data_IF_653625389545
#
_entry.id   IF_653625389545
#
_cell.length_a   1.000
_cell.length_b   1.000
_cell.length_c   1.000
_cell.angle_alpha   90.00
_cell.angle_beta   90.00
_cell.angle_gamma   90.00
#
_symmetry.space_group_name_H-M   'P 1'
#
loop_
_entity.id
_entity.type
_entity.pdbx_description
1 polymer ?
#
# COMPACT_ATOMS: atom_id res chain seq x y z
N UNK A 1 -51.86 -18.65 53.52
CA UNK A 1 -50.77 -17.84 54.04
C UNK A 1 -49.78 -18.25 53.46
N UNK A 2 -49.00 -17.85 52.60
CA UNK A 2 -47.70 -16.58 52.55
C UNK A 2 -46.23 -17.14 52.41
N UNK A 3 -46.10 -17.30 50.57
CA UNK A 3 -44.82 -16.64 50.88
C UNK A 3 -43.26 -17.84 50.47
N UNK A 4 -42.93 -17.52 49.39
CA UNK A 4 -41.52 -17.48 49.40
C UNK A 4 -41.36 -17.82 48.08
N UNK A 5 -41.00 -16.70 46.72
CA UNK A 5 -39.97 -15.97 46.26
C UNK A 5 -38.96 -16.47 45.13
N UNK A 6 -39.26 -16.48 44.06
CA UNK A 6 -38.46 -17.11 43.05
C UNK A 6 -36.75 -16.30 43.57
N UNK A 7 -35.40 -16.93 42.75
CA UNK A 7 -34.57 -16.16 42.56
C UNK A 7 -33.94 -17.18 41.14
N UNK A 8 -34.46 -16.71 40.61
CA UNK A 8 -33.78 -16.76 38.96
C UNK A 8 -32.39 -15.83 38.84
N UNK A 9 -31.16 -16.35 39.22
CA UNK A 9 -30.31 -15.41 39.01
C UNK A 9 -29.82 -15.39 37.72
N UNK A 10 -29.93 -14.42 37.08
CA UNK A 10 -29.14 -14.03 35.91
C UNK A 10 -27.57 -14.08 36.53
N UNK A 11 -26.84 -14.67 35.34
CA UNK A 11 -25.21 -14.71 34.60
C UNK A 11 -25.00 -14.62 33.61
N UNK A 12 -25.97 -14.37 32.78
CA UNK A 12 -25.16 -14.20 31.08
C UNK A 12 -24.91 -13.05 30.75
N UNK A 13 -24.26 -12.40 30.98
CA UNK A 13 -23.97 -11.09 30.97
C UNK A 13 -22.65 -10.58 30.51
N UNK A 14 -21.58 -11.40 30.80
CA UNK A 14 -20.11 -10.91 30.86
C UNK A 14 -19.18 -11.77 30.26
N UNK A 15 -19.68 -12.11 28.70
CA UNK A 15 -18.66 -13.08 28.00
C UNK A 15 -18.83 -12.48 26.69
N UNK A 16 -18.93 -11.46 26.18
CA UNK A 16 -19.27 -10.98 24.76
C UNK A 16 -18.15 -9.34 24.84
N UNK A 17 -18.10 -9.24 25.86
CA UNK A 17 -17.14 -7.79 25.70
C UNK A 17 -15.86 -8.12 25.07
N UNK A 18 -15.26 -8.86 25.55
CA UNK A 18 -13.58 -9.52 25.27
C UNK A 18 -13.20 -10.01 24.10
N UNK A 19 -13.50 -10.24 23.26
CA UNK A 19 -13.64 -10.97 22.05
C UNK A 19 -13.76 -9.85 21.15
N UNK A 20 -14.71 -8.82 21.19
CA UNK A 20 -14.78 -7.61 20.55
C UNK A 20 -12.97 -6.45 20.31
N UNK A 21 -12.73 -6.35 21.81
CA UNK A 21 -11.66 -5.85 21.96
C UNK A 21 -10.14 -6.76 21.27
N UNK A 22 -10.24 -7.87 21.56
CA UNK A 22 -8.85 -8.62 20.76
C UNK A 22 -9.26 -8.60 19.25
N UNK A 23 -10.32 -8.35 18.39
CA UNK A 23 -10.19 -8.15 16.86
C UNK A 23 -9.94 -6.74 16.49
N UNK A 24 -9.67 -6.10 17.47
CA UNK A 24 -9.44 -4.60 17.24
C UNK A 24 -8.05 -4.70 16.96
N UNK A 25 -7.59 -5.04 18.45
CA UNK A 25 -5.85 -5.20 18.43
C UNK A 25 -4.95 -5.64 17.02
N UNK A 26 -6.03 -6.98 16.85
CA UNK A 26 -4.75 -7.36 15.70
C UNK A 26 -4.98 -6.51 14.48
N UNK A 27 -5.81 -5.85 14.12
CA UNK A 27 -5.83 -4.92 12.92
C UNK A 27 -4.38 -3.90 13.16
N UNK A 28 -4.15 -3.49 14.36
CA UNK A 28 -2.80 -2.75 14.39
C UNK A 28 -1.31 -3.54 14.61
N UNK A 29 -1.34 -4.66 14.64
CA UNK A 29 -0.57 -5.72 14.42
C UNK A 29 0.25 -5.94 13.22
N UNK A 30 -1.20 -6.09 12.65
CA UNK A 30 -0.49 -6.21 11.06
C UNK A 30 -0.05 -4.68 10.05
N UNK A 31 -0.23 -3.99 10.85
CA UNK A 31 0.56 -2.61 10.23
C UNK A 31 2.36 -2.78 10.63
N UNK A 32 2.72 -3.51 11.14
CA UNK A 32 3.70 -3.82 11.77
C UNK A 32 5.10 -4.55 11.17
N UNK A 33 4.57 -5.15 10.73
CA UNK A 33 5.64 -6.22 9.72
C UNK A 33 5.66 -5.67 8.45
N UNK A 34 7.01 -5.14 7.90
CA UNK A 34 7.23 -4.68 6.94
C UNK A 34 7.19 -5.95 5.58
N UNK A 35 6.91 -5.66 4.70
CA UNK A 35 6.75 -6.28 3.76
C UNK A 35 8.58 -7.25 3.47
N UNK A 36 7.85 -9.15 3.32
CA UNK A 36 9.36 -10.01 3.34
C UNK A 36 9.51 -10.33 2.07
N UNK A 37 8.94 -9.90 1.19
CA UNK A 37 9.37 -9.79 -0.76
C UNK A 37 9.39 -8.36 -1.10
N UNK A 38 10.10 -8.23 -2.47
CA UNK A 38 9.70 -7.49 -3.11
C UNK A 38 8.57 -7.39 -3.40
N UNK A 39 7.44 -8.29 -4.24
CA UNK A 39 6.45 -8.29 -4.87
C UNK A 39 5.58 -7.89 -3.50
N UNK A 40 5.56 -8.34 -2.45
CA UNK A 40 5.18 -7.92 -1.00
C UNK A 40 4.84 -6.38 -0.74
N UNK A 41 5.78 -5.96 -0.94
CA UNK A 41 5.80 -4.45 -1.12
C UNK A 41 5.62 -4.17 -1.90
N UNK A 42 5.48 -4.03 -3.39
CA UNK A 42 4.42 -3.49 -4.04
C UNK A 42 3.12 -3.38 -4.03
N UNK A 43 2.66 -5.08 -3.67
CA UNK A 43 1.28 -5.03 -3.67
C UNK A 43 0.89 -4.36 -2.42
N UNK A 44 1.56 -4.27 -1.20
CA UNK A 44 1.29 -3.09 -0.20
C UNK A 44 1.00 -1.81 -0.60
N UNK A 45 1.98 -1.08 -1.76
CA UNK A 45 2.18 0.34 -2.03
C UNK A 45 0.70 0.25 -2.74
N UNK A 46 0.46 -0.73 -3.45
CA UNK A 46 -0.74 -0.19 -4.70
C UNK A 46 -2.20 -0.52 -3.67
N UNK A 47 -2.03 -1.85 -3.25
CA UNK A 47 -3.36 -1.77 -1.96
C UNK A 47 -3.60 0.01 -1.03
N UNK A 48 -2.46 0.33 -0.61
CA UNK A 48 -2.26 1.64 -0.09
C UNK A 48 -3.48 2.93 -0.82
N UNK A 49 -2.54 2.41 -1.97
CA UNK A 49 -3.26 3.68 -3.35
C UNK A 49 -4.81 3.11 -3.19
N UNK A 50 -5.20 2.09 -3.59
CA UNK A 50 -6.37 1.85 -4.23
C UNK A 50 -7.83 1.80 -2.84
N UNK A 51 -7.12 1.96 -1.75
CA UNK A 51 -7.77 2.10 -0.43
C UNK A 51 -7.51 3.70 0.13
N UNK A 52 -7.11 4.76 -0.17
CA UNK A 52 -6.87 5.64 0.05
C UNK A 52 -6.37 5.97 1.51
N UNK A 53 -5.25 4.72 2.05
CA UNK A 53 -4.75 4.78 3.20
C UNK A 53 -3.30 5.58 2.88
N UNK A 54 -2.90 6.79 3.00
CA UNK A 54 -1.82 7.70 3.57
C UNK A 54 -0.70 6.85 3.97
N UNK A 55 -1.05 6.56 5.60
CA UNK A 55 -0.06 5.83 6.14
C UNK A 55 0.40 4.73 5.61
N UNK A 56 -0.48 4.14 4.92
CA UNK A 56 -0.25 2.65 4.19
C UNK A 56 0.99 2.74 3.21
N UNK A 57 0.50 3.96 2.48
CA UNK A 57 1.43 4.62 0.95
C UNK A 57 2.91 4.88 1.87
N UNK A 58 2.80 5.66 2.57
CA UNK A 58 4.50 6.30 3.42
C UNK A 58 4.57 4.95 4.02
N UNK A 59 4.33 3.97 4.81
CA UNK A 59 4.72 2.45 4.77
C UNK A 59 5.25 1.79 4.12
N UNK A 60 4.83 2.16 2.71
CA UNK A 60 5.35 0.88 1.79
C UNK A 60 6.47 1.72 0.81
N UNK A 61 6.88 2.91 1.00
CA UNK A 61 7.87 3.17 0.46
C UNK A 61 9.36 3.65 1.26
N UNK A 62 10.14 3.22 0.81
CA UNK A 62 11.35 3.41 1.55
C UNK A 62 11.93 4.81 2.78
N UNK A 63 11.98 4.17 3.88
CA UNK A 63 11.46 5.44 5.17
C UNK A 63 12.88 6.61 4.36
N UNK A 64 13.98 6.08 3.97
CA UNK A 64 14.92 7.60 3.46
C UNK A 64 14.10 8.24 2.66
N UNK A 65 13.07 7.60 1.59
CA UNK A 65 12.75 8.90 0.81
C UNK A 65 11.59 9.31 1.75
N UNK A 66 10.63 8.99 2.78
CA UNK A 66 9.81 9.61 3.57
C UNK A 66 10.40 10.79 4.05
N UNK A 67 11.29 10.46 5.18
CA UNK A 67 12.08 11.53 5.92
C UNK A 67 12.67 12.85 5.20
N UNK A 68 12.89 12.58 3.85
CA UNK A 68 13.27 13.59 3.04
C UNK A 68 12.20 14.95 2.72
N UNK A 69 10.88 14.38 2.83
CA UNK A 69 10.02 14.95 2.23
C UNK A 69 9.71 16.33 3.54
N UNK A 70 9.53 17.62 3.25
CA UNK A 70 9.38 18.96 3.70
C UNK A 70 7.61 18.46 4.15
N UNK A 71 6.82 19.98 4.51
CA UNK A 71 6.13 19.65 5.01
C UNK A 71 5.04 20.25 3.76
N UNK A 72 5.84 21.18 2.96
CA UNK A 72 4.90 21.52 1.48
C UNK A 72 5.10 20.08 0.48
N UNK A 73 6.05 19.01 0.63
CA UNK A 73 6.01 17.90 -0.08
C UNK A 73 5.35 16.85 0.16
N UNK A 74 4.40 17.20 1.67
CA UNK A 74 4.05 16.20 2.49
C UNK A 74 2.76 16.41 1.92
N UNK A 75 2.21 18.10 1.49
CA UNK A 75 0.82 18.78 1.36
C UNK A 75 0.54 18.25 0.22
N UNK A 76 1.54 18.15 -1.04
CA UNK A 76 1.35 18.08 -2.77
C UNK A 76 0.95 16.60 -3.03
N UNK A 77 1.89 15.97 -1.98
CA UNK A 77 1.92 14.24 -2.38
C UNK A 77 0.81 14.30 -1.73
N UNK A 78 0.40 14.66 -0.54
CA UNK A 78 -1.05 14.22 -0.18
C UNK A 78 -2.25 14.36 -1.12
N UNK A 79 -1.86 16.05 -1.38
CA UNK A 79 -3.29 16.17 -2.55
C UNK A 79 -3.29 15.67 -3.67
N UNK A 80 -2.13 15.14 -4.18
CA UNK A 80 -2.23 14.47 -5.30
C UNK A 80 -2.74 12.90 -4.85
N UNK A 81 -2.03 12.17 -4.00
CA UNK A 81 -2.74 11.05 -3.57
C UNK A 81 -4.14 11.20 -2.71
N UNK A 82 -4.79 11.76 -2.46
CA UNK A 82 -6.18 11.74 -2.50
C UNK A 82 -7.04 12.05 -3.68
N UNK A 83 -6.52 12.71 -4.27
CA UNK A 83 -6.82 13.11 -5.32
C UNK A 83 -6.96 11.91 -6.47
N UNK A 84 -6.38 10.70 -6.33
CA UNK A 84 -6.54 9.89 -7.74
C UNK A 84 -7.40 8.69 -7.08
N UNK A 85 -8.18 8.25 -8.70
CA UNK A 85 -8.69 6.74 -8.34
C UNK A 85 -8.61 5.61 -8.92
N UNK A 86 -7.11 5.19 -8.77
CA UNK A 86 -6.72 3.90 -9.31
C UNK A 86 -7.63 2.45 -8.80
N UNK A 87 -7.66 2.34 -9.30
CA UNK A 87 -7.96 0.53 -9.37
C UNK A 87 -7.61 -0.08 -9.70
N UNK A 88 -7.09 -1.34 -9.79
CA UNK A 88 -5.94 -2.70 -9.99
C UNK A 88 -6.73 -3.70 -9.87
N UNK A 89 -6.81 -4.58 -11.26
CA UNK A 89 -7.55 -5.81 -11.59
C UNK A 89 -6.22 -6.76 -11.71
N UNK A 90 -5.97 -7.94 -11.04
CA UNK A 90 -5.58 -9.33 -11.64
C UNK A 90 -4.17 -8.86 -11.83
N UNK A 91 -3.42 -8.17 -10.85
CA UNK A 91 -1.71 -7.64 -11.23
C UNK A 91 -1.21 -8.81 -10.77
N UNK A 92 -0.62 -9.24 -11.35
CA UNK A 92 0.31 -10.07 -11.03
C UNK A 92 1.86 -9.65 -11.40
N UNK A 93 3.00 -9.93 -10.43
CA UNK A 93 4.17 -9.66 -10.27
C UNK A 93 5.24 -10.56 -10.14
N UNK A 94 6.15 -10.16 -10.62
CA UNK A 94 7.81 -10.66 -10.57
C UNK A 94 8.68 -10.08 -10.55
N UNK A 95 9.68 -9.97 -9.07
CA UNK A 95 10.98 -9.89 -9.06
C UNK A 95 11.80 -9.95 -9.75
N UNK A 96 12.84 -9.50 -10.23
CA UNK A 96 14.14 -9.46 -11.05
C UNK A 96 14.75 -8.72 -9.55
N UNK A 97 15.98 -10.00 -9.04
CA UNK A 97 16.38 -9.02 -7.82
C UNK A 97 17.91 -8.76 -8.58
N UNK A 98 18.30 -7.62 -8.20
CA UNK A 98 19.92 -7.63 -8.90
C UNK A 98 20.97 -8.19 -8.59
N UNK A 99 21.46 -9.02 -9.50
CA UNK A 99 22.84 -9.99 -9.18
C UNK A 99 24.48 -9.26 -8.23
N UNK A 100 24.28 -7.90 -8.19
CA UNK A 100 25.17 -7.26 -7.85
C UNK A 100 24.49 -6.95 -5.88
N UNK A 101 23.58 -6.69 -6.06
CA UNK A 101 23.50 -5.97 -4.03
C UNK A 101 21.92 -7.04 -3.99
N UNK A 102 21.71 -8.20 -3.25
CA UNK A 102 20.36 -9.04 -2.87
C UNK A 102 19.33 -8.58 -2.04
N UNK A 103 19.70 -6.90 -1.76
CA UNK A 103 18.91 -5.88 -1.04
C UNK A 103 17.88 -5.22 -2.31
N UNK A 104 18.10 -5.29 -3.44
CA UNK A 104 17.87 -4.84 -4.62
C UNK A 104 17.23 -5.69 -5.69
N UNK A 105 15.68 -5.05 -5.90
CA UNK A 105 15.05 -5.63 -6.89
C UNK A 105 13.76 -5.28 -7.72
N UNK A 106 13.73 -5.37 -8.80
CA UNK A 106 13.17 -4.85 -9.98
C UNK A 106 11.40 -5.48 -9.80
N UNK A 107 10.74 -4.87 -9.52
CA UNK A 107 9.22 -5.78 -9.43
C UNK A 107 8.42 -5.12 -10.70
N UNK A 108 8.85 -6.22 -12.06
CA UNK A 108 7.81 -6.29 -13.30
C UNK A 108 6.51 -6.37 -12.75
N UNK A 109 5.27 -5.66 -13.45
CA UNK A 109 4.29 -5.57 -13.77
C UNK A 109 3.78 -6.93 -14.69
N UNK A 110 3.21 -8.06 -14.95
CA UNK A 110 4.02 -9.22 -15.86
C UNK A 110 2.30 -9.01 -16.62
N UNK A 111 0.80 -8.96 -15.61
CA UNK A 111 -0.11 -8.59 -15.86
C UNK A 111 -1.17 -7.89 -15.34
N UNK A 112 -2.23 -7.30 -15.53
CA UNK A 112 -3.15 -6.78 -14.95
C UNK A 112 -3.67 -5.66 -15.75
N UNK A 113 -4.94 -4.67 -15.16
CA UNK A 113 -5.55 -4.05 -15.48
C UNK A 113 -5.22 -2.53 -13.99
N UNK A 114 -5.54 -1.41 -14.91
CA UNK A 114 -5.93 -0.02 -13.95
C UNK A 114 -7.05 0.52 -14.84
N UNK A 115 -7.81 1.09 -13.73
CA UNK A 115 -8.87 1.78 -13.82
C UNK A 115 -8.53 2.76 -13.38
N UNK A 116 -8.54 4.37 -13.88
CA UNK A 116 -8.40 5.57 -13.55
C UNK A 116 -9.66 6.09 -13.71
N UNK A 117 -10.14 7.35 -13.60
CA UNK A 117 -11.30 7.83 -14.06
C UNK A 117 -10.19 9.20 -14.34
N UNK A 118 -10.85 9.55 -15.58
CA UNK A 118 -10.72 10.45 -16.21
C UNK A 118 -11.09 11.70 -15.34
N UNK A 119 -10.07 12.63 -15.32
CA UNK A 119 -10.67 14.27 -14.47
C UNK A 119 -11.64 15.08 -15.32
N UNK A 120 -11.12 15.15 -16.55
CA UNK A 120 -12.02 16.27 -17.63
C UNK A 120 -13.17 15.91 -18.31
N UNK A 121 -13.40 13.89 -18.28
CA UNK A 121 -14.25 13.56 -18.80
C UNK A 121 -15.36 12.89 -17.65
N UNK A 122 -14.94 12.77 -16.75
CA UNK A 122 -15.45 12.04 -15.64
C UNK A 122 -15.98 10.10 -16.06
N UNK A 123 -15.41 10.02 -17.05
CA UNK A 123 -15.56 8.55 -17.49
C UNK A 123 -14.16 7.74 -16.65
N UNK A 124 -14.74 6.21 -16.66
CA UNK A 124 -13.44 5.26 -16.06
C UNK A 124 -12.68 4.82 -17.55
N UNK A 125 -11.50 4.92 -17.20
CA UNK A 125 -10.88 4.35 -18.31
C UNK A 125 -9.83 3.27 -17.58
N UNK A 126 -9.90 2.19 -18.61
CA UNK A 126 -9.44 0.96 -18.18
C UNK A 126 -8.08 0.58 -19.14
N UNK A 127 -6.99 0.68 -18.64
CA UNK A 127 -5.64 0.16 -19.53
C UNK A 127 -5.23 -1.13 -18.87
N UNK A 128 -4.43 -1.98 -19.60
CA UNK A 128 -3.72 -3.10 -19.52
C UNK A 128 -2.64 -3.36 -19.61
N UNK A 129 -1.93 -3.92 -19.03
CA UNK A 129 -0.32 -4.17 -18.74
C UNK A 129 0.12 -4.41 -19.80
N UNK A 130 -0.56 -4.81 -20.93
CA UNK A 130 0.40 -5.76 -21.94
C UNK A 130 0.48 -4.50 -23.31
N UNK A 131 -0.75 -3.47 -23.20
CA UNK A 131 -1.03 -2.34 -23.88
C UNK A 131 0.01 -1.39 -23.33
N UNK A 132 0.47 -0.81 -21.88
CA UNK A 132 1.51 -0.11 -21.60
C UNK A 132 3.06 -1.24 -21.42
N UNK A 133 3.15 -1.95 -21.82
CA UNK A 133 4.18 -3.11 -22.08
C UNK A 133 4.42 -2.39 -24.01
N UNK A 134 3.55 -2.72 -24.92
CA UNK A 134 3.48 -2.59 -26.00
C UNK A 134 3.89 -1.44 -26.75
N UNK A 135 3.58 -0.10 -25.43
CA UNK A 135 3.83 1.24 -25.43
C UNK A 135 5.08 1.54 -25.30
N UNK A 136 5.34 1.32 -24.38
CA UNK A 136 6.88 1.38 -23.73
C UNK A 136 8.16 0.43 -24.07
N UNK A 137 7.51 -0.88 -24.88
CA UNK A 137 9.04 -1.81 -25.23
C UNK A 137 8.90 -2.60 -24.40
N UNK A 138 9.03 -2.52 -23.19
CA UNK A 138 8.86 -3.29 -21.60
C UNK A 138 7.64 -2.76 -20.87
N UNK A 139 7.58 -3.97 -19.61
CA UNK A 139 6.72 -3.93 -18.96
C UNK A 139 6.89 -2.81 -17.98
N UNK A 140 5.73 -2.46 -16.68
CA UNK A 140 6.24 -1.44 -15.86
C UNK A 140 6.99 -1.76 -14.98
N UNK A 141 7.05 -1.20 -14.25
CA UNK A 141 8.26 -1.93 -13.26
C UNK A 141 8.73 -1.20 -12.31
N UNK A 142 8.82 -1.19 -11.21
CA UNK A 142 8.75 -0.78 -9.68
C UNK A 142 10.30 -1.02 -9.04
N UNK A 143 10.86 -0.40 -8.62
CA UNK A 143 12.13 -0.53 -8.19
C UNK A 143 12.15 -0.84 -6.60
N UNK A 144 12.44 -1.76 -5.77
CA UNK A 144 12.49 -1.89 -4.37
C UNK A 144 13.51 -2.29 -3.53
N UNK A 145 13.80 -1.68 -2.45
CA UNK A 145 15.16 -1.91 -1.72
C UNK A 145 14.80 -2.38 -0.46
N UNK A 146 15.91 -3.66 -0.13
CA UNK A 146 15.39 -4.63 1.72
C UNK A 146 16.58 -3.01 2.44
N UNK A 147 15.83 -2.48 3.55
CA UNK A 147 16.41 -1.65 4.41
C UNK A 147 15.89 -2.49 5.87
N UNK A 148 16.44 -2.66 6.73
CA UNK A 148 16.74 -3.06 8.12
C UNK A 148 15.23 -4.26 8.19
N UNK A 149 15.55 -5.43 7.35
CA UNK A 149 14.76 -6.32 7.02
C UNK A 149 13.87 -6.47 6.21
N UNK A 150 13.57 -5.71 5.67
CA UNK A 150 12.18 -5.10 5.34
C UNK A 150 11.89 -4.79 3.82
N UNK A 151 11.22 -4.90 2.52
CA UNK A 151 11.21 -4.84 1.91
C UNK A 151 10.66 -3.26 1.35
N UNK A 152 11.20 -2.61 0.88
CA UNK A 152 9.71 -0.97 0.50
C UNK A 152 10.45 -0.62 -1.07
N UNK A 153 9.23 0.18 -1.94
CA UNK A 153 9.48 0.56 -2.64
C UNK A 153 10.20 2.00 -2.87
N UNK A 154 11.47 2.19 -3.81
CA UNK A 154 12.23 2.91 -3.96
C UNK A 154 11.43 4.35 -4.82
N UNK A 155 10.84 5.23 -4.24
CA UNK A 155 10.09 6.24 -5.35
C UNK A 155 10.73 7.51 -4.14
N UNK A 156 11.23 8.28 -4.87
CA UNK A 156 11.50 9.98 -4.55
C UNK A 156 10.28 10.68 -4.25
N UNK A 157 9.91 11.12 -2.94
CA UNK A 157 8.75 12.13 -2.71
C UNK A 157 9.24 13.40 -2.26
N UNK A 158 10.47 13.59 -1.98
CA UNK A 158 10.87 15.38 -2.00
C UNK A 158 11.46 15.51 -2.92
N UNK A 159 10.90 16.68 -3.27
CA UNK A 159 10.91 17.99 -4.19
C UNK A 159 12.31 17.76 -5.01
N UNK A 160 13.28 17.81 -4.11
CA UNK A 160 15.09 17.58 -4.50
C UNK A 160 15.51 16.45 -5.09
N UNK A 161 14.46 15.65 -4.88
CA UNK A 161 15.10 13.94 -5.08
C UNK A 161 14.44 13.73 -6.61
N UNK A 162 13.56 14.47 -6.89
CA UNK A 162 12.51 14.61 -8.47
C UNK A 162 12.97 15.23 -9.07
N UNK A 163 14.21 16.16 -9.15
CA UNK A 163 14.53 17.25 -10.37
C UNK A 163 15.68 17.02 -10.94
N UNK A 164 16.51 15.35 -10.22
CA UNK A 164 17.69 14.97 -10.56
C UNK A 164 17.00 14.72 -12.16
N UNK A 165 17.62 15.44 -13.63
CA UNK A 165 17.55 14.99 -14.58
C UNK A 165 18.28 13.90 -15.40
N UNK A 166 17.44 13.00 -15.85
CA UNK A 166 17.80 11.96 -16.55
C UNK A 166 18.72 12.08 -17.66
N UNK A 167 20.48 12.24 -17.24
CA UNK A 167 21.18 13.07 -17.93
C UNK A 167 22.66 12.41 -17.52
N UNK A 168 23.23 11.49 -18.09
CA UNK A 168 24.20 11.04 -18.54
C UNK A 168 24.68 10.04 -19.18
#
# INVERSE_FOLDING_TARGET
MSGKTDSQKRTTGIAIAVVLTLALALSLLAAGCGAQTPESAVRNFFAAIENHNWNGYLSAILPNNVRRMTDTDTREQKKGFLGNSFKYGGLKLNAKYDKKNKNKADVELTSGSFKVKNSQTGKEETTNVSKIKKQMGRAPALKTVKFKGCWYVDIPLAAKDTQQPSGM
#
